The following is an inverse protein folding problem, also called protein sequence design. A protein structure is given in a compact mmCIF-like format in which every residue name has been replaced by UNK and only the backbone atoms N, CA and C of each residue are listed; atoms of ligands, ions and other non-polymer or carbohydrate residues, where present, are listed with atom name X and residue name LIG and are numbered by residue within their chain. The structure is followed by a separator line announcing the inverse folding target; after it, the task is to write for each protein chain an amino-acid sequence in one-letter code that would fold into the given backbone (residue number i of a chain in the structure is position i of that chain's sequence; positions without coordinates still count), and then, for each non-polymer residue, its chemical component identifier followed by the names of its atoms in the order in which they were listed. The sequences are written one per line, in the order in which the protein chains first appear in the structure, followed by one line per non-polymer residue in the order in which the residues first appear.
data_IF_337690309468
#
_entry.id   IF_337690309468
#
_cell.length_a   1.000
_cell.length_b   1.000
_cell.length_c   1.000
_cell.angle_alpha   90.00
_cell.angle_beta   90.00
_cell.angle_gamma   90.00
#
_symmetry.space_group_name_H-M   'P 1'
#
loop_
_entity.id
_entity.type
_entity.pdbx_description
1 polymer ?
#
# COMPACT_ATOMS: atom_id res chain seq x y z
N UNK A 1 15.26 12.57 3.90
CA UNK A 1 14.85 12.92 5.17
C UNK A 1 13.35 11.94 4.41
N UNK A 2 13.29 10.53 4.80
CA UNK A 2 11.87 9.79 4.72
C UNK A 2 10.43 9.92 5.69
N UNK A 3 9.80 10.14 5.06
CA UNK A 3 8.27 10.47 5.42
C UNK A 3 8.19 10.13 7.27
N UNK A 4 8.98 8.57 7.77
CA UNK A 4 8.72 7.83 8.21
C UNK A 4 9.99 7.77 9.65
N UNK A 5 10.99 8.90 9.64
CA UNK A 5 12.31 8.72 9.81
C UNK A 5 11.56 9.61 11.53
N UNK A 6 12.16 8.87 12.74
CA UNK A 6 11.80 8.97 14.24
C UNK A 6 10.44 9.25 14.26
N UNK A 7 9.51 8.52 13.49
CA UNK A 7 8.25 8.20 13.46
C UNK A 7 7.98 6.84 14.88
N UNK A 8 6.96 6.77 15.51
CA UNK A 8 6.67 5.17 16.27
C UNK A 8 5.32 5.11 15.88
N UNK A 9 5.26 3.51 16.24
CA UNK A 9 3.90 2.96 15.99
C UNK A 9 3.02 3.16 17.24
N UNK A 10 2.07 3.52 16.40
CA UNK A 10 0.36 4.11 17.48
C UNK A 10 0.19 2.66 18.31
N UNK A 11 0.71 1.15 17.69
CA UNK A 11 -0.20 0.39 18.53
C UNK A 11 0.72 -0.39 19.82
N UNK A 12 2.57 0.01 19.23
CA UNK A 12 3.13 -0.88 19.76
C UNK A 12 4.99 0.23 20.22
N UNK A 13 4.29 0.99 20.07
CA UNK A 13 5.65 2.17 20.24
C UNK A 13 7.23 1.56 19.45
N UNK A 14 7.26 0.81 18.12
CA UNK A 14 8.04 0.34 17.70
C UNK A 14 8.68 1.13 16.95
N UNK A 15 9.80 1.16 15.89
CA UNK A 15 10.59 2.16 14.83
C UNK A 15 9.80 1.41 13.97
N UNK A 16 9.21 2.62 13.35
CA UNK A 16 8.62 2.66 11.62
C UNK A 16 9.72 2.78 10.55
N UNK A 17 9.83 1.82 10.05
CA UNK A 17 11.18 1.92 8.81
C UNK A 17 9.97 1.89 7.32
N UNK A 18 10.65 2.81 6.24
CA UNK A 18 10.12 3.00 5.11
C UNK A 18 10.35 1.75 4.46
N UNK A 19 9.44 1.04 3.56
CA UNK A 19 9.54 -0.34 2.57
C UNK A 19 8.63 0.21 1.25
N UNK A 20 9.37 0.10 0.18
CA UNK A 20 8.53 -0.87 -0.76
C UNK A 20 7.73 -1.71 -1.17
N UNK A 21 6.34 -1.62 -1.00
CA UNK A 21 5.21 -2.45 -0.73
C UNK A 21 4.37 -2.96 -1.63
N UNK A 22 3.94 -3.90 -2.28
CA UNK A 22 2.92 -4.25 -2.95
C UNK A 22 1.56 -4.21 -2.23
N UNK A 23 0.77 -3.09 -2.72
CA UNK A 23 -0.75 -3.53 -2.08
C UNK A 23 -1.85 -3.86 -3.42
N UNK A 24 -2.37 -4.60 -2.69
CA UNK A 24 -3.77 -5.33 -3.85
C UNK A 24 -4.79 -4.77 -2.83
N UNK A 25 -5.64 -4.36 -3.54
CA UNK A 25 -7.22 -3.42 -3.43
C UNK A 25 -8.30 -4.14 -4.11
N UNK A 26 -9.65 -4.75 -3.71
CA UNK A 26 -10.98 -4.82 -4.40
C UNK A 26 -11.69 -4.13 -4.31
N UNK A 27 -11.91 -3.38 -5.08
CA UNK A 27 -12.64 -2.34 -5.04
C UNK A 27 -14.06 -1.90 -6.29
N UNK A 28 -15.48 -1.98 -6.03
CA UNK A 28 -16.30 -2.06 -6.71
C UNK A 28 -16.49 -3.59 -7.64
N UNK A 29 -15.88 -4.61 -7.42
CA UNK A 29 -15.66 -5.54 -7.41
C UNK A 29 -14.11 -6.00 -8.78
N UNK A 30 -13.66 -4.86 -8.96
CA UNK A 30 -12.89 -4.70 -9.42
C UNK A 30 -11.04 -5.27 -8.22
N UNK A 31 -9.84 -6.11 -8.96
CA UNK A 31 -9.02 -6.16 -8.38
C UNK A 31 -7.90 -5.36 -9.01
N UNK A 32 -7.43 -4.26 -7.90
CA UNK A 32 -6.36 -3.50 -8.79
C UNK A 32 -4.82 -3.87 -7.60
N UNK A 33 -3.75 -4.09 -8.57
CA UNK A 33 -2.76 -4.54 -7.79
C UNK A 33 -1.50 -2.71 -8.31
N UNK A 34 -1.45 -2.66 -6.94
CA UNK A 34 -1.04 -1.03 -6.82
C UNK A 34 1.09 -1.75 -6.35
N UNK A 35 2.36 -1.68 -7.07
CA UNK A 35 3.56 -2.18 -6.99
C UNK A 35 4.28 -1.18 -6.70
N UNK A 36 5.15 -1.37 -5.74
CA UNK A 36 6.56 -0.48 -5.12
C UNK A 36 5.90 0.61 -4.09
N UNK A 37 4.79 0.92 -3.35
CA UNK A 37 3.79 1.67 -2.68
C UNK A 37 4.55 1.89 -1.58
N UNK A 38 4.92 3.37 -1.12
CA UNK A 38 5.76 3.97 -0.32
C UNK A 38 5.48 3.61 1.02
N UNK A 39 5.86 2.80 1.98
CA UNK A 39 4.97 2.06 2.91
C UNK A 39 5.90 2.20 4.61
N UNK A 40 5.24 3.19 5.36
CA UNK A 40 5.64 2.82 6.63
C UNK A 40 5.50 1.32 6.96
N UNK A 41 6.44 0.85 7.85
CA UNK A 41 6.04 -0.45 8.45
C UNK A 41 6.96 -0.59 9.75
N UNK A 42 5.98 -0.67 10.68
CA UNK A 42 6.54 -0.82 12.50
C UNK A 42 7.31 -2.25 12.27
N UNK A 43 8.78 -2.01 13.03
CA UNK A 43 9.55 -3.48 12.77
C UNK A 43 9.10 -4.56 14.50
N UNK A 44 8.27 -4.32 14.99
CA UNK A 44 8.25 -5.32 15.50
C UNK A 44 6.63 -5.88 15.47
N UNK A 45 5.50 -5.02 15.05
CA UNK A 45 3.98 -5.91 14.85
C UNK A 45 3.30 -5.60 13.53
N UNK A 46 4.58 -5.10 12.19
CA UNK A 46 4.05 -5.12 11.16
C UNK A 46 3.29 -4.33 10.58
N UNK A 47 2.18 -3.13 11.58
CA UNK A 47 1.88 -2.43 11.01
C UNK A 47 2.15 -1.44 10.10
N UNK A 48 1.43 -1.11 8.95
CA UNK A 48 1.58 -0.62 7.75
C UNK A 48 1.25 0.86 7.95
N UNK A 49 1.43 1.94 7.91
CA UNK A 49 0.96 3.33 7.17
C UNK A 49 1.39 4.03 5.78
N UNK A 50 0.88 5.13 5.34
CA UNK A 50 1.09 5.26 4.23
C UNK A 50 0.16 6.42 4.49
N UNK A 51 1.06 7.58 3.82
CA UNK A 51 1.26 9.05 3.64
C UNK A 51 0.04 9.39 2.75
N UNK A 52 -0.82 10.30 2.95
CA UNK A 52 -1.58 11.01 2.37
C UNK A 52 -1.67 11.00 0.86
N UNK A 53 -0.20 11.68 0.31
CA UNK A 53 -0.08 11.54 -0.78
C UNK A 53 -0.29 10.19 -1.45
N UNK A 54 -0.03 9.19 -0.85
CA UNK A 54 0.37 8.00 -1.34
C UNK A 54 -1.03 7.42 -1.58
N UNK A 55 -1.65 7.80 -0.52
CA UNK A 55 -3.38 6.89 -0.58
C UNK A 55 -3.95 8.12 -1.51
N UNK A 56 -4.09 9.41 -1.75
CA UNK A 56 -4.38 9.53 -3.18
C UNK A 56 -4.32 8.97 -4.36
N UNK A 57 -3.06 8.87 -4.61
CA UNK A 57 -2.41 8.05 -6.11
C UNK A 57 -3.06 7.05 -6.16
N UNK A 58 -3.02 5.93 -4.61
CA UNK A 58 -3.85 4.91 -4.74
C UNK A 58 -5.17 5.12 -5.15
N UNK A 59 -5.85 6.04 -5.27
CA UNK A 59 -7.18 6.39 -4.61
C UNK A 59 -7.80 7.08 -6.43
N UNK A 60 -6.46 7.43 -6.86
CA UNK A 60 -6.78 7.96 -8.38
C UNK A 60 -6.53 7.12 -9.66
N UNK A 61 -5.67 6.03 -9.32
CA UNK A 61 -5.62 4.88 -9.74
C UNK A 61 -6.78 3.58 -9.99
N UNK A 62 -7.33 3.41 -8.52
CA UNK A 62 -8.53 2.43 -8.66
C UNK A 62 -9.72 3.42 -9.77
N UNK A 63 -10.17 5.03 -9.42
CA UNK A 63 -11.01 5.62 -10.16
C UNK A 63 -10.85 5.53 -11.73
N UNK A 64 -9.45 4.62 -12.29
CA UNK A 64 -9.25 4.67 -13.77
C UNK A 64 -8.68 6.28 -14.24
N UNK A 65 -8.13 6.94 -13.24
CA UNK A 65 -7.69 8.05 -14.44
C UNK A 65 -6.34 8.16 -14.22
N UNK A 66 -5.64 6.77 -14.26
CA UNK A 66 -3.89 6.21 -14.37
C UNK A 66 -4.46 5.20 -15.51
N UNK A 67 -3.60 4.80 -16.57
CA UNK A 67 -3.81 3.70 -16.80
C UNK A 67 -2.92 2.79 -16.46
N UNK A 68 -3.05 1.41 -16.37
CA UNK A 68 -2.54 0.22 -15.53
C UNK A 68 -1.24 0.76 -16.75
N UNK A 69 -0.24 0.04 -16.03
CA UNK A 69 1.17 -0.43 -16.53
C UNK A 69 1.56 -1.68 -17.38
N UNK A 70 0.58 -2.29 -16.58
CA UNK A 70 0.69 -3.95 -16.99
C UNK A 70 -0.56 -4.44 -16.24
N UNK A 71 -0.93 -5.81 -16.86
CA UNK A 71 -1.66 -6.22 -16.46
C UNK A 71 -1.33 -7.89 -15.80
N UNK A 72 -2.24 -8.20 -15.32
CA UNK A 72 -1.99 -9.69 -14.78
C UNK A 72 -3.17 -10.56 -14.63
N UNK A 73 -3.41 -11.88 -15.49
CA UNK A 73 -3.88 -12.98 -15.30
C UNK A 73 -3.58 -13.83 -13.56
N UNK A 74 -5.26 -13.64 -12.62
CA UNK A 74 -4.71 -14.29 -11.49
C UNK A 74 -6.05 -15.50 -11.60
N UNK A 75 -5.32 -16.27 -11.50
CA UNK A 75 -6.46 -17.69 -11.27
C UNK A 75 -7.47 -17.77 -10.06
N UNK A 76 -8.72 -17.77 -9.71
CA UNK A 76 -9.60 -18.35 -9.05
C UNK A 76 -10.07 -19.72 -8.24
N UNK A 77 -9.54 -19.92 -6.94
CA UNK A 77 -10.54 -21.15 -6.56
C UNK A 77 -11.59 -20.96 -5.54
N UNK A 78 -12.19 -21.85 -5.86
CA UNK A 78 -13.81 -21.29 -4.76
C UNK A 78 -13.48 -23.14 -4.34
N UNK A 79 -14.33 -23.49 -3.05
CA UNK A 79 -14.43 -24.59 -1.94
C UNK A 79 -15.79 -24.38 -1.63
#
# INVERSE_FOLDING_TARGET
MGFWEGERCEYCNGAIIEKKLDLSRKVTGKYVLIENVPTGVCTQCGTRYYAANVLKTVEESIRGRRKAEREIVVPVYSY
#
